data_IF_338658660805
#
_entry.id   IF_338658660805
#
_cell.length_a   1.000
_cell.length_b   1.000
_cell.length_c   1.000
_cell.angle_alpha   90.00
_cell.angle_beta   90.00
_cell.angle_gamma   90.00
#
_symmetry.space_group_name_H-M   'P 1'
#
loop_
_entity.id
_entity.type
_entity.pdbx_description
1 polymer ?
#
# COMPACT_ATOMS: atom_id res chain seq x y z
N UNK A 1 -10.82 -11.24 -19.79
CA UNK A 1 -9.78 -12.42 -18.92
C UNK A 1 -9.28 -12.18 -18.02
N UNK A 2 -9.23 -10.87 -17.33
CA UNK A 2 -7.86 -11.06 -16.05
C UNK A 2 -8.98 -11.45 -14.59
N UNK A 3 -10.30 -11.34 -14.38
CA UNK A 3 -10.93 -11.85 -13.43
C UNK A 3 -10.92 -13.25 -13.08
N UNK A 4 -11.55 -13.65 -14.51
CA UNK A 4 -11.26 -15.28 -14.51
C UNK A 4 -10.88 -16.01 -14.83
N UNK A 5 -9.10 -15.77 -14.96
CA UNK A 5 -8.39 -16.47 -14.84
C UNK A 5 -7.97 -16.79 -13.36
N UNK A 6 -8.61 -16.05 -12.61
CA UNK A 6 -8.15 -15.82 -11.22
C UNK A 6 -9.56 -17.13 -10.52
N UNK A 7 -10.07 -17.39 -11.43
CA UNK A 7 -11.72 -18.07 -10.78
C UNK A 7 -11.22 -19.42 -10.74
N UNK A 8 -10.39 -19.81 -12.14
CA UNK A 8 -9.65 -21.02 -11.98
C UNK A 8 -8.47 -21.81 -11.08
N UNK A 9 -8.07 -21.23 -9.78
CA UNK A 9 -7.34 -21.76 -8.79
C UNK A 9 -7.04 -20.36 -7.85
N UNK A 10 -8.68 -21.34 -6.62
CA UNK A 10 -9.08 -21.11 -5.01
C UNK A 10 -8.93 -19.56 -5.08
N UNK A 11 -10.12 -19.07 -5.07
CA UNK A 11 -9.80 -17.44 -4.46
C UNK A 11 -9.83 -16.97 -3.22
N UNK A 12 -9.13 -18.17 -2.32
CA UNK A 12 -8.60 -17.66 -0.57
C UNK A 12 -7.49 -18.25 -1.39
N UNK A 13 -6.37 -17.91 -2.66
CA UNK A 13 -4.96 -17.66 -2.30
C UNK A 13 -4.72 -16.48 -2.29
N UNK A 14 -5.38 -15.34 -2.63
CA UNK A 14 -5.83 -13.70 -2.83
C UNK A 14 -5.75 -13.72 -1.08
N UNK A 15 -6.61 -13.91 -0.61
CA UNK A 15 -6.50 -12.85 0.96
C UNK A 15 -5.14 -13.90 1.79
N UNK A 16 -4.89 -14.95 1.78
CA UNK A 16 -3.82 -15.39 2.23
C UNK A 16 -2.61 -15.02 1.71
N UNK A 17 -2.05 -14.37 0.34
CA UNK A 17 -0.71 -14.60 -0.41
C UNK A 17 -0.92 -12.47 0.13
N UNK A 18 -1.79 -11.96 -0.19
CA UNK A 18 -2.34 -10.44 -0.35
C UNK A 18 -2.76 -10.08 0.81
N UNK A 19 -2.76 -10.86 1.90
CA UNK A 19 -2.81 -10.15 3.33
C UNK A 19 -1.94 -9.97 4.06
N UNK A 20 -1.14 -10.99 4.29
CA UNK A 20 0.30 -10.88 4.64
C UNK A 20 1.15 -9.15 4.22
N UNK A 21 1.39 -9.17 2.98
CA UNK A 21 1.93 -8.23 2.05
C UNK A 21 1.02 -6.89 1.93
N UNK A 22 -0.26 -6.85 2.24
CA UNK A 22 -0.76 -5.96 2.71
C UNK A 22 -1.08 -5.01 3.69
N UNK A 23 -0.49 -6.40 5.14
CA UNK A 23 -0.72 -5.53 6.19
C UNK A 23 0.34 -5.26 6.78
N UNK A 24 1.67 -5.69 5.96
CA UNK A 24 3.05 -5.65 6.02
C UNK A 24 3.60 -4.10 5.51
N UNK A 25 3.22 -3.77 4.32
CA UNK A 25 3.15 -2.30 4.26
C UNK A 25 2.72 -2.32 2.80
N UNK A 26 2.10 -1.17 2.45
CA UNK A 26 1.81 -0.88 1.22
C UNK A 26 2.82 0.26 0.56
N UNK A 27 2.50 0.42 -0.94
CA UNK A 27 3.69 0.92 -1.75
C UNK A 27 4.25 2.34 -1.59
N UNK A 28 3.27 3.23 -1.45
CA UNK A 28 3.34 4.13 -0.81
C UNK A 28 3.64 4.83 0.86
N UNK A 29 3.99 3.68 1.62
CA UNK A 29 4.15 3.85 2.76
C UNK A 29 5.90 3.19 2.73
N UNK A 30 6.65 2.15 1.80
CA UNK A 30 7.80 1.76 1.74
C UNK A 30 8.33 3.16 0.73
N UNK A 31 7.97 3.62 -0.01
CA UNK A 31 8.40 5.10 -1.12
C UNK A 31 8.74 6.48 0.56
N UNK A 32 7.88 6.48 1.27
CA UNK A 32 7.76 7.55 2.41
C UNK A 32 9.00 6.90 3.02
N UNK A 33 8.88 6.27 3.38
CA UNK A 33 9.87 5.61 4.48
C UNK A 33 11.47 5.69 3.71
N UNK A 34 11.50 5.02 2.81
CA UNK A 34 12.45 5.55 1.88
C UNK A 34 12.99 6.56 2.09
N UNK A 35 12.14 7.29 1.82
CA UNK A 35 12.65 8.84 1.68
C UNK A 35 13.22 9.34 3.14
N UNK A 36 12.49 9.11 4.09
CA UNK A 36 12.50 9.73 5.32
C UNK A 36 14.32 8.90 5.75
N UNK A 37 14.72 7.37 5.59
CA UNK A 37 15.41 7.04 6.45
C UNK A 37 16.96 7.61 5.29
N UNK A 38 16.67 7.48 3.71
CA UNK A 38 17.93 8.15 3.29
C UNK A 38 18.10 9.55 3.36
N UNK A 39 17.47 10.21 3.64
CA UNK A 39 17.59 11.69 4.25
C UNK A 39 17.67 12.09 5.50
N UNK A 40 17.35 11.02 6.50
CA UNK A 40 17.92 11.33 8.11
C UNK A 40 19.13 11.02 7.70
N UNK A 41 19.98 12.19 7.28
CA UNK A 41 22.01 12.37 8.00
C UNK A 41 21.92 12.37 9.37
N UNK A 42 21.02 13.00 9.99
CA UNK A 42 21.19 13.51 11.48
C UNK A 42 21.97 12.63 12.58
N UNK A 43 21.88 11.05 12.33
CA UNK A 43 22.34 10.19 13.04
C UNK A 43 23.24 9.50 12.44
N UNK A 44 23.31 9.55 11.28
CA UNK A 44 24.70 8.73 10.66
C UNK A 44 25.97 9.32 10.94
N UNK A 45 26.79 8.57 11.22
CA UNK A 45 28.36 8.56 11.50
C UNK A 45 28.94 8.58 10.26
N UNK A 46 28.61 8.73 8.68
CA UNK A 46 28.92 8.64 7.49
C UNK A 46 27.96 8.91 6.71
N UNK A 47 27.71 10.09 5.19
CA UNK A 47 26.69 10.06 4.53
C UNK A 47 26.45 8.25 3.72
N UNK A 48 27.42 8.06 3.34
CA UNK A 48 26.94 6.50 2.96
C UNK A 48 25.90 5.46 3.54
N UNK A 49 25.77 6.01 5.25
CA UNK A 49 25.00 5.34 5.22
C UNK A 49 22.91 5.91 4.64
N UNK A 50 23.39 6.90 4.49
CA UNK A 50 22.04 7.25 3.71
C UNK A 50 21.66 6.40 2.59
N UNK A 51 23.20 6.37 2.11
CA UNK A 51 22.40 5.04 0.82
C UNK A 51 22.19 3.76 0.97
N UNK A 52 23.12 3.08 2.35
CA UNK A 52 22.82 1.82 2.75
C UNK A 52 21.39 1.46 2.93
N UNK A 53 20.58 2.90 3.46
CA UNK A 53 19.03 2.54 4.17
C UNK A 53 18.26 2.76 3.09
N UNK A 54 18.71 3.66 1.78
CA UNK A 54 18.14 3.45 0.85
C UNK A 54 18.34 1.58 -0.04
N UNK A 55 18.82 1.21 -0.04
CA UNK A 55 18.95 0.33 -0.34
C UNK A 55 18.55 -1.02 0.77
N UNK A 56 18.53 -0.44 2.38
CA UNK A 56 18.28 -1.43 3.02
C UNK A 56 16.31 -1.77 2.92
N UNK A 57 15.87 -0.86 2.79
CA UNK A 57 14.03 -0.57 2.76
C UNK A 57 13.69 -1.29 1.44
N UNK A 58 14.65 -0.94 0.17
CA UNK A 58 14.23 -1.23 -1.29
C UNK A 58 14.20 -3.53 -1.06
N UNK A 59 15.37 -3.40 -0.39
CA UNK A 59 15.74 -5.24 -0.08
C UNK A 59 14.85 -5.47 0.69
N UNK A 60 14.36 -4.78 2.39
CA UNK A 60 13.58 -5.83 2.97
C UNK A 60 12.25 -5.63 2.43
N UNK A 61 11.98 -4.74 1.96
CA UNK A 61 10.51 -4.81 1.52
C UNK A 61 10.07 -5.47 0.38
N UNK A 62 10.35 -5.26 -1.01
CA UNK A 62 10.76 -6.51 -1.48
C UNK A 62 10.60 -7.24 -1.39
N UNK A 63 12.36 -8.01 -0.59
CA UNK A 63 11.88 -9.51 -0.75
C UNK A 63 10.73 -10.13 0.30
N UNK A 64 10.64 -9.29 1.33
CA UNK A 64 9.63 -9.73 2.50
C UNK A 64 8.46 -9.32 1.84
N UNK A 65 7.94 -8.64 0.97
CA UNK A 65 6.75 -9.13 0.07
C UNK A 65 6.49 -10.08 -0.88
N UNK A 66 7.89 -10.02 -1.52
CA UNK A 66 7.70 -11.09 -2.40
C UNK A 66 7.58 -12.86 -1.97
N UNK A 67 8.90 -12.70 -0.93
CA UNK A 67 8.90 -13.88 0.02
C UNK A 67 7.37 -14.37 0.62
N UNK A 68 6.51 -13.95 1.04
CA UNK A 68 5.08 -13.93 2.18
C UNK A 68 4.44 -14.39 0.48
N UNK A 69 4.29 -14.01 -0.54
CA UNK A 69 3.38 -14.07 -1.60
C UNK A 69 3.91 -15.42 -2.22
N UNK A 70 5.12 -16.26 -2.30
CA UNK A 70 5.71 -17.05 -2.43
C UNK A 70 4.96 -18.39 -1.33
N UNK A 71 5.77 -18.04 -0.04
CA UNK A 71 5.04 -18.90 1.03
C UNK A 71 3.54 -18.92 1.18
N UNK A 72 2.79 -17.81 0.38
CA UNK A 72 1.44 -18.12 0.98
C UNK A 72 0.92 -18.56 -0.68
N UNK A 73 1.61 -18.68 -1.60
CA UNK A 73 1.14 -19.49 -2.43
C UNK A 73 1.62 -21.17 -2.58
N UNK A 74 2.52 -21.46 -2.15
CA UNK A 74 2.45 -22.99 -1.33
C UNK A 74 1.50 -23.49 -0.27
N UNK A 75 1.54 -22.88 0.64
CA UNK A 75 0.23 -23.01 1.54
C UNK A 75 -1.04 -23.14 0.69
N UNK A 76 -1.49 -22.37 -0.07
CA UNK A 76 -2.67 -22.50 -0.73
C UNK A 76 -2.39 -23.88 -1.50
N UNK A 77 -1.94 -23.99 -2.36
CA UNK A 77 -1.44 -25.14 -3.18
C UNK A 77 -1.70 -26.23 -2.61
N UNK A 78 -0.98 -26.49 -1.23
CA UNK A 78 -1.13 -27.49 -0.29
C UNK A 78 -2.03 -27.91 0.48
N UNK A 79 -2.74 -26.67 0.84
CA UNK A 79 -3.78 -27.30 2.18
C UNK A 79 -5.20 -26.85 2.04
N UNK A 80 -5.12 -26.02 0.69
CA UNK A 80 -6.68 -25.33 -0.34
C UNK A 80 -6.98 -25.97 -1.41
N UNK A 81 -6.58 -27.35 -2.09
CA UNK A 81 -6.74 -27.89 -2.79
C UNK A 81 -8.02 -28.63 -2.76
N UNK A 82 -8.69 -28.89 -1.95
CA UNK A 82 -9.77 -29.78 -1.47
C UNK A 82 -11.02 -28.83 -1.91
N UNK A 83 -11.94 -29.58 -3.02
CA UNK A 83 -12.97 -28.94 -3.68
C UNK A 83 -14.25 -28.80 -2.67
N UNK A 84 -14.03 -29.68 -1.59
CA UNK A 84 -15.07 -29.18 -0.48
C UNK A 84 -14.66 -28.12 0.24
N UNK A 85 -13.17 -27.58 0.66
CA UNK A 85 -12.82 -25.94 1.34
C UNK A 85 -13.89 -25.32 0.55
N UNK A 86 -13.48 -24.88 -0.55
CA UNK A 86 -13.34 -23.89 -1.77
C UNK A 86 -15.10 -23.62 -1.88
N UNK A 87 -15.91 -24.52 -1.77
CA UNK A 87 -17.14 -25.01 -1.95
C UNK A 87 -17.93 -24.10 -0.27
N UNK A 88 -16.85 -24.87 1.01
CA UNK A 88 -17.36 -24.36 2.02
C UNK A 88 -16.91 -22.69 2.21
N UNK A 89 -15.95 -22.18 1.75
CA UNK A 89 -15.56 -20.87 1.60
C UNK A 89 -16.32 -19.95 0.76
N UNK A 90 -17.15 -20.11 -0.52
CA UNK A 90 -17.95 -19.67 -1.55
C UNK A 90 -19.19 -19.52 -0.47
N UNK A 91 -19.78 -20.57 0.30
CA UNK A 91 -21.31 -21.12 0.49
C UNK A 91 -21.26 -20.50 1.91
N UNK A 92 -20.16 -20.05 2.90
CA UNK A 92 -20.15 -19.61 4.20
C UNK A 92 -19.40 -18.21 4.23
N UNK A 93 -18.02 -18.16 3.84
CA UNK A 93 -17.33 -17.14 4.44
C UNK A 93 -17.28 -15.68 3.80
N UNK A 94 -17.33 -16.13 2.31
CA UNK A 94 -18.07 -14.81 1.22
C UNK A 94 -19.21 -14.54 1.86
N UNK A 95 -20.55 -14.90 1.94
CA UNK A 95 -21.79 -14.18 2.18
C UNK A 95 -21.43 -13.42 3.66
N UNK A 96 -20.92 -14.41 4.73
CA UNK A 96 -20.67 -13.86 6.10
C UNK A 96 -19.67 -12.47 5.87
N UNK A 97 -18.51 -12.28 5.17
CA UNK A 97 -17.94 -11.34 5.00
C UNK A 97 -18.60 -10.31 4.15
N UNK A 98 -19.17 -9.94 3.28
CA UNK A 98 -20.42 -9.43 2.91
C UNK A 98 -21.35 -8.78 3.74
N UNK A 99 -22.18 -9.38 4.88
CA UNK A 99 -23.23 -9.25 5.81
C UNK A 99 -22.38 -8.80 7.34
N UNK A 100 -21.10 -9.02 7.55
CA UNK A 100 -20.55 -8.53 8.46
C UNK A 100 -19.73 -7.22 8.06
N UNK A 101 -19.07 -6.64 6.73
CA UNK A 101 -18.68 -6.06 6.26
C UNK A 101 -19.42 -3.92 6.22
N UNK A 102 -21.13 -4.31 6.34
CA UNK A 102 -21.65 -3.64 6.97
C UNK A 102 -21.72 -2.95 8.27
N UNK A 103 -22.22 -3.94 9.35
CA UNK A 103 -22.18 -3.55 10.67
C UNK A 103 -20.69 -3.30 11.25
N UNK A 104 -19.80 -3.50 10.68
CA UNK A 104 -18.64 -2.95 10.97
C UNK A 104 -18.15 -1.70 10.87
N UNK A 105 -18.03 -1.35 9.30
CA UNK A 105 -18.36 0.15 8.91
C UNK A 105 -19.09 0.90 9.74
N UNK A 106 -20.32 0.47 10.00
CA UNK A 106 -21.22 1.28 11.25
C UNK A 106 -20.41 1.94 12.56
N UNK A 107 -19.96 0.58 13.05
CA UNK A 107 -19.19 0.26 14.55
C UNK A 107 -18.06 1.26 13.92
N UNK A 108 -17.38 1.71 13.13
CA UNK A 108 -16.08 2.04 13.27
C UNK A 108 -16.41 3.72 12.67
N UNK A 109 -17.39 3.52 12.06
CA UNK A 109 -17.75 5.68 11.81
C UNK A 109 -18.48 5.98 13.40
N UNK A 110 -19.14 4.78 14.05
CA UNK A 110 -19.53 5.30 15.55
C UNK A 110 -18.18 5.26 16.43
N UNK A 111 -17.22 4.58 16.43
CA UNK A 111 -16.58 4.54 17.32
C UNK A 111 -15.33 5.88 16.94
N UNK A 112 -15.27 6.08 15.54
CA UNK A 112 -14.73 7.45 15.03
C UNK A 112 -15.10 8.89 15.56
N UNK A 113 -16.53 8.72 15.85
CA UNK A 113 -16.76 10.12 16.41
C UNK A 113 -16.92 10.04 18.28
N UNK A 114 -16.91 8.90 18.79
CA UNK A 114 -16.93 9.13 19.93
C UNK A 114 -15.41 8.95 20.43
N UNK A 115 -14.91 8.33 20.32
CA UNK A 115 -13.35 8.31 20.97
C UNK A 115 -12.51 9.18 20.48
N UNK A 116 -11.77 9.86 21.18
CA UNK A 116 -10.70 10.86 21.49
C UNK A 116 -9.13 10.66 21.37
N UNK A 117 -9.32 9.36 21.31
CA UNK A 117 -8.07 8.73 21.48
C UNK A 117 -7.06 8.27 20.31
N UNK A 118 -5.75 7.79 20.71
CA UNK A 118 -4.95 7.14 19.28
C UNK A 118 -6.10 6.51 18.76
N UNK A 119 -6.86 5.14 18.71
CA UNK A 119 -7.21 4.83 17.94
C UNK A 119 -8.37 5.07 17.04
N UNK A 120 -8.90 6.49 17.52
CA UNK A 120 -9.51 7.28 16.21
C UNK A 120 -8.57 7.86 14.90
N UNK A 121 -7.04 7.62 15.04
CA UNK A 121 -6.52 7.70 13.87
C UNK A 121 -6.63 6.74 12.70
N UNK A 122 -6.53 5.10 13.44
CA UNK A 122 -6.96 3.96 12.63
C UNK A 122 -8.06 3.56 11.85
N UNK A 123 -9.03 4.10 12.80
CA UNK A 123 -10.13 4.24 12.68
C UNK A 123 -10.73 4.98 11.27
N UNK A 124 -10.08 6.78 11.42
CA UNK A 124 -10.53 7.64 10.55
C UNK A 124 -9.60 6.45 9.25
N UNK A 125 -8.55 6.38 9.31
CA UNK A 125 -7.74 6.04 8.47
C UNK A 125 -8.12 4.60 7.54
N UNK A 126 -8.79 3.63 8.56
CA UNK A 126 -9.54 2.53 7.98
C UNK A 126 -10.93 3.01 6.97
N UNK A 127 -11.54 4.09 7.70
CA UNK A 127 -12.60 4.60 6.56
C UNK A 127 -12.34 5.01 5.75
N UNK A 128 -11.41 5.89 5.51
CA UNK A 128 -10.43 6.34 3.96
C UNK A 128 -10.06 5.40 3.02
N UNK A 129 -9.82 4.14 3.67
CA UNK A 129 -8.61 2.82 2.86
C UNK A 129 -10.16 2.12 2.02
N UNK A 130 -10.76 2.23 2.33
CA UNK A 130 -12.28 1.70 1.37
C UNK A 130 -12.51 2.61 0.35
N UNK A 131 -12.25 3.69 0.34
CA UNK A 131 -12.25 4.74 -1.39
C UNK A 131 -11.35 4.48 -2.04
N UNK A 132 -10.17 4.56 -1.11
CA UNK A 132 -8.81 4.13 -2.23
C UNK A 132 -9.12 2.62 -2.77
N UNK A 133 -8.99 1.61 -2.24
CA UNK A 133 -9.27 0.25 -2.41
C UNK A 133 -10.19 0.17 -3.41
N UNK A 134 -11.96 1.01 -3.29
CA UNK A 134 -12.48 1.35 -4.74
C UNK A 134 -12.00 1.51 -5.95
N UNK A 135 -11.11 2.84 -5.30
CA UNK A 135 -10.39 3.32 -6.61
C UNK A 135 -9.71 2.56 -7.38
N UNK A 136 -8.73 1.92 -6.65
CA UNK A 136 -7.77 0.78 -7.31
C UNK A 136 -8.05 -0.64 -7.80
N UNK A 137 -9.62 -0.76 -7.64
CA UNK A 137 -10.33 -1.80 -8.00
C UNK A 137 -10.58 -1.16 -9.86
N UNK A 138 -11.15 -0.01 -9.72
CA UNK A 138 -11.39 0.70 -11.10
C UNK A 138 -10.37 0.74 -11.60
N UNK A 139 -8.77 0.93 -11.02
CA UNK A 139 -7.95 1.13 -11.72
C UNK A 139 -7.06 -0.30 -12.19
N UNK A 140 -7.50 -1.15 -11.55
CA UNK A 140 -7.21 -2.62 -11.85
C UNK A 140 -7.88 -3.02 -13.05
N UNK A 141 -9.09 -2.79 -13.34
CA UNK A 141 -9.72 -3.23 -14.42
C UNK A 141 -8.85 -3.05 -16.12
N UNK A 142 -7.62 -2.26 -15.94
CA UNK A 142 -7.07 -2.08 -17.21
C UNK A 142 -6.25 -3.00 -17.54
N UNK A 143 -5.64 -3.29 -15.97
CA UNK A 143 -4.16 -4.18 -15.82
C UNK A 143 -4.19 -5.44 -17.04
N UNK A 144 -5.26 -6.19 -17.03
CA UNK A 144 -5.40 -7.01 -18.30
C UNK A 144 -5.80 -6.96 -19.55
N UNK A 145 -5.44 -5.29 -20.03
CA UNK A 145 -5.36 -5.35 -21.58
C UNK A 145 -4.26 -4.59 -21.97
N UNK A 146 -3.34 -4.90 -21.06
CA UNK A 146 -1.61 -5.04 -21.14
C UNK A 146 -0.49 -5.92 -20.61
N UNK A 147 0.51 -5.96 -21.62
CA UNK A 147 1.48 -6.58 -20.97
C UNK A 147 1.94 -6.10 -19.71
N UNK A 148 2.20 -4.63 -19.65
CA UNK A 148 2.19 -3.78 -18.01
C UNK A 148 1.15 -3.63 -17.65
N UNK A 149 0.96 -3.72 -16.44
CA UNK A 149 0.22 -3.46 -15.30
C UNK A 149 -0.20 -1.79 -15.48
N UNK A 150 -1.05 -1.38 -16.26
CA UNK A 150 -0.85 0.48 -15.99
C UNK A 150 -1.59 0.92 -14.99
N UNK A 151 -2.90 -0.15 -14.04
CA UNK A 151 -3.09 0.52 -13.45
C UNK A 151 -2.98 0.65 -12.34
N UNK A 152 -2.03 -0.73 -11.90
CA UNK A 152 -1.41 -0.80 -10.66
C UNK A 152 -0.31 -0.07 -10.85
N UNK A 153 0.89 0.85 -11.58
CA UNK A 153 1.36 1.62 -11.69
C UNK A 153 0.61 3.32 -11.37
N UNK A 154 -0.15 3.81 -12.12
CA UNK A 154 -0.60 4.63 -12.29
C UNK A 154 -1.13 5.04 -10.52
N UNK A 155 -1.98 4.24 -10.18
CA UNK A 155 -2.53 3.94 -8.96
C UNK A 155 -1.46 3.93 -7.93
N UNK A 156 -0.17 3.19 -8.09
CA UNK A 156 1.01 3.42 -6.83
C UNK A 156 2.01 4.64 -7.04
N UNK A 157 1.87 5.42 -8.31
CA UNK A 157 2.36 6.94 -8.56
C UNK A 157 0.86 8.07 -8.01
N UNK A 158 0.33 7.48 -8.14
CA UNK A 158 -1.25 8.77 -7.73
C UNK A 158 -1.14 8.64 -6.37
N UNK A 159 -0.99 7.97 -5.45
CA UNK A 159 -0.84 7.35 -3.87
C UNK A 159 0.41 7.99 -3.54
N UNK A 160 1.37 7.94 -4.05
CA UNK A 160 2.75 8.36 -3.55
C UNK A 160 2.72 9.94 -3.82
N UNK A 161 2.33 10.50 -5.04
CA UNK A 161 2.33 11.84 -5.02
C UNK A 161 0.95 12.28 -3.98
N UNK A 162 0.03 11.86 -3.48
CA UNK A 162 -0.91 12.77 -2.87
C UNK A 162 0.27 12.52 -1.21
N UNK A 163 0.87 10.89 -0.77
CA UNK A 163 1.44 10.81 0.23
C UNK A 163 2.83 12.10 0.51
N UNK A 164 2.94 12.49 -0.57
CA UNK A 164 3.95 13.12 -0.39
C UNK A 164 3.92 14.71 -0.07
N UNK A 165 2.66 14.71 -1.12
CA UNK A 165 1.91 16.83 -0.75
C UNK A 165 1.52 16.44 0.73
N UNK A 166 0.72 15.50 1.14
CA UNK A 166 0.27 15.46 2.75
C UNK A 166 0.90 15.72 3.75
N UNK A 167 2.13 14.47 3.52
CA UNK A 167 3.21 14.50 4.01
C UNK A 167 4.25 15.99 4.87
N UNK A 168 4.35 16.61 3.39
CA UNK A 168 4.86 18.47 3.43
C UNK A 168 3.68 18.86 4.57
N UNK A 169 2.83 19.16 3.67
CA UNK A 169 1.39 20.07 4.89
C UNK A 169 1.54 19.48 6.48
N UNK A 170 1.58 17.89 6.32
CA UNK A 170 1.73 17.85 8.36
C UNK A 170 2.81 17.88 8.71
N UNK A 171 4.18 17.77 8.09
CA UNK A 171 5.42 18.19 8.93
C UNK A 171 6.07 19.62 8.20
N UNK A 172 5.48 20.20 7.88
CA UNK A 172 5.83 21.79 7.16
C UNK A 172 6.31 23.08 8.48
N UNK A 173 7.75 23.01 8.70
CA UNK A 173 7.63 24.47 9.68
C UNK A 173 6.76 25.13 10.08
N UNK A 174 5.83 25.30 9.05
CA UNK A 174 5.32 26.81 8.75
C UNK A 174 3.65 26.52 9.45
N UNK A 175 3.87 25.40 10.18
CA UNK A 175 2.34 24.80 10.74
C UNK A 175 1.51 25.14 10.15
N UNK A 176 1.04 24.76 8.71
CA UNK A 176 0.25 24.86 8.01
C UNK A 176 -0.94 24.36 8.33
N UNK A 177 -1.15 23.69 9.09
CA UNK A 177 -2.54 22.89 9.39
C UNK A 177 -2.70 23.28 11.42
N UNK A 178 -3.34 24.35 12.27
CA UNK A 178 -3.35 23.82 13.87
C UNK A 178 -4.39 23.50 13.95
N UNK A 179 -5.35 22.83 13.35
CA UNK A 179 -6.32 22.28 14.04
C UNK A 179 -5.81 20.57 13.94
N UNK A 180 -6.04 20.00 15.39
CA UNK A 180 -6.01 18.51 15.50
C UNK A 180 -6.90 17.69 15.13
N UNK A 181 -7.84 18.21 14.59
CA UNK A 181 -9.12 17.08 14.01
C UNK A 181 -8.61 17.89 12.26
N UNK A 182 -8.08 18.39 11.48
CA UNK A 182 -7.42 18.94 10.50
C UNK A 182 -6.51 17.62 9.96
N UNK A 183 -5.29 17.68 11.41
CA UNK A 183 -4.70 16.90 11.10
C UNK A 183 -4.58 15.46 11.29
N UNK A 184 -5.45 14.91 12.13
CA UNK A 184 -6.23 13.33 12.08
C UNK A 184 -6.81 13.09 10.76
N UNK A 185 -7.74 14.42 10.07
CA UNK A 185 -7.98 14.03 8.38
C UNK A 185 -7.04 13.69 7.61
N UNK A 186 -5.93 14.39 7.94
CA UNK A 186 -4.60 13.92 6.70
C UNK A 186 -3.67 13.52 7.19
N UNK A 187 -3.59 12.67 8.18
CA UNK A 187 -3.36 11.17 8.31
C UNK A 187 -3.96 10.51 8.16
N UNK A 188 -5.30 10.44 8.33
CA UNK A 188 -6.36 9.14 7.70
C UNK A 188 -6.11 9.19 6.37
N UNK A 189 -5.97 10.29 5.14
CA UNK A 189 -6.02 10.20 3.84
C UNK A 189 -4.69 9.84 3.37
N UNK A 190 -3.97 9.91 4.33
CA UNK A 190 -2.13 9.44 4.16
C UNK A 190 -1.97 8.32 4.06
N UNK A 191 -2.46 7.87 5.08
CA UNK A 191 -2.05 6.19 5.78
C UNK A 191 -3.43 5.51 5.24
N UNK A 192 -4.42 5.72 5.30
CA UNK A 192 -6.00 5.03 4.78
C UNK A 192 -6.02 5.23 3.27
N UNK A 193 -6.10 6.15 2.94
CA UNK A 193 -6.73 6.57 1.30
C UNK A 193 -5.63 6.05 0.64
N UNK A 194 -4.47 6.86 0.87
CA UNK A 194 -3.29 6.51 -0.08
C UNK A 194 -2.65 4.63 0.25
N UNK A 195 -2.49 4.34 1.16
CA UNK A 195 -2.40 2.97 1.44
C UNK A 195 -3.34 1.92 0.98
N UNK A 196 -4.70 2.14 0.88
CA UNK A 196 -5.90 1.40 0.11
C UNK A 196 -5.54 1.57 -1.61
N UNK A 197 -5.43 2.84 -1.87
CA UNK A 197 -5.43 3.49 -3.46
C UNK A 197 -3.74 2.34 -4.09
N UNK A 198 -2.68 2.27 -3.07
CA UNK A 198 -1.40 1.94 -3.50
C UNK A 198 -1.40 0.43 -3.03
N UNK A 199 -0.08 -0.34 -3.63
CA UNK A 199 -0.47 -2.16 -3.50
C UNK A 199 0.52 -2.53 -3.87
N UNK A 200 1.44 -2.92 -2.86
CA UNK A 200 2.70 -3.92 -3.21
C UNK A 200 2.28 -5.20 -3.36
N UNK A 201 0.83 -5.26 -2.81
CA UNK A 201 0.61 -7.28 -3.02
C UNK A 201 0.10 -7.79 -4.23
N UNK A 202 -0.13 -6.81 -4.85
CA UNK A 202 -0.30 -6.54 -6.79
C UNK A 202 1.02 -6.80 -7.43
N UNK A 203 1.42 -5.51 -6.90
CA UNK A 203 2.57 -5.62 -7.51
C UNK A 203 3.56 -6.80 -7.45
N UNK A 204 3.77 -7.04 -6.83
CA UNK A 204 4.56 -8.36 -6.61
C UNK A 204 3.55 -9.72 -7.69
N UNK A 205 2.59 -9.80 -7.34
CA UNK A 205 2.07 -10.77 -8.09
C UNK A 205 2.24 -10.54 -9.42
N UNK A 206 2.07 -9.48 -9.84
CA UNK A 206 2.25 -9.07 -11.28
C UNK A 206 3.11 -9.31 -12.13
N UNK A 207 4.74 -8.92 -11.35
CA UNK A 207 5.34 -9.31 -11.72
C UNK A 207 6.07 -10.81 -11.91
N UNK A 208 5.53 -11.70 -10.50
CA UNK A 208 5.73 -13.06 -11.27
C UNK A 208 5.21 -13.59 -12.71
N UNK A 209 4.43 -12.93 -13.33
CA UNK A 209 4.11 -13.20 -14.21
C UNK A 209 4.33 -12.83 -15.73
N UNK A 210 5.46 -11.44 -15.75
CA UNK A 210 6.40 -11.11 -16.58
C UNK A 210 7.41 -11.50 -16.45
N UNK A 211 7.95 -11.67 -17.92
CA UNK A 211 9.68 -12.14 -18.18
C UNK A 211 10.62 -11.10 -16.88
N UNK A 212 11.89 -11.61 -16.52
CA UNK A 212 12.71 -11.28 -15.40
C UNK A 212 13.00 -9.72 -16.07
N UNK A 213 13.19 -9.56 -17.21
CA UNK A 213 14.35 -8.49 -17.80
C UNK A 213 13.25 -7.04 -17.99
N UNK A 214 11.83 -7.42 -18.41
CA UNK A 214 11.05 -6.27 -18.24
C UNK A 214 10.27 -5.99 -16.79
N UNK A 215 10.43 -7.32 -16.01
CA UNK A 215 10.22 -6.97 -14.57
C UNK A 215 10.92 -5.86 -13.60
N UNK A 216 12.20 -6.09 -13.75
CA UNK A 216 13.45 -5.20 -13.45
C UNK A 216 13.20 -3.76 -13.80
N UNK A 217 12.78 -3.58 -14.82
CA UNK A 217 12.70 -2.45 -15.98
C UNK A 217 11.23 -1.11 -15.12
N UNK A 218 10.34 -2.71 -14.95
CA UNK A 218 8.88 -2.43 -14.81
C UNK A 218 9.07 -1.66 -12.79
N UNK A 219 9.53 -2.42 -11.79
CA UNK A 219 10.27 -1.86 -10.86
C UNK A 219 10.97 -1.13 -10.60
N UNK A 220 12.43 -0.78 -11.14
CA UNK A 220 12.68 0.37 -11.48
C UNK A 220 12.51 1.77 -12.20
N UNK A 221 11.72 1.53 -12.75
CA UNK A 221 10.77 2.66 -13.63
C UNK A 221 9.92 3.39 -12.78
N UNK A 222 9.04 2.30 -11.98
CA UNK A 222 8.13 2.83 -11.27
C UNK A 222 8.33 3.01 -9.76
N UNK A 223 9.50 2.68 -9.01
CA UNK A 223 10.33 3.11 -7.90
C UNK A 223 10.63 4.41 -8.28
N UNK A 224 11.68 4.62 -9.16
CA UNK A 224 12.28 5.73 -9.60
C UNK A 224 11.35 6.81 -9.38
N UNK A 225 10.16 6.98 -10.11
CA UNK A 225 9.39 7.46 -10.82
C UNK A 225 8.82 8.64 -9.14
N UNK A 226 8.52 7.43 -8.44
CA UNK A 226 7.61 7.63 -7.23
C UNK A 226 8.82 8.34 -5.79
N UNK A 227 10.10 7.86 -6.34
CA UNK A 227 11.05 8.60 -5.31
C UNK A 227 11.40 9.49 -5.97
N UNK A 228 11.47 9.88 -7.14
CA UNK A 228 11.64 11.55 -7.69
C UNK A 228 10.24 12.41 -7.37
N UNK A 229 9.31 11.49 -7.29
CA UNK A 229 8.14 12.80 -6.86
C UNK A 229 8.35 13.41 -5.56
N UNK A 230 8.72 12.53 -4.68
CA UNK A 230 9.14 12.98 -3.33
C UNK A 230 10.01 13.55 -3.07
N UNK A 231 11.60 13.33 -3.70
CA UNK A 231 12.53 13.93 -3.68
C UNK A 231 11.94 15.69 -4.08
N UNK A 232 11.63 15.63 -5.04
CA UNK A 232 10.66 16.79 -5.96
C UNK A 232 9.78 17.61 -4.61
N UNK A 233 8.81 16.96 -4.20
CA UNK A 233 8.05 17.85 -3.18
C UNK A 233 8.36 17.65 -1.90
N UNK A 234 8.99 16.68 -1.26
CA UNK A 234 9.27 16.86 0.22
C UNK A 234 10.79 17.43 0.14
N UNK A 235 11.35 16.94 -0.73
CA UNK A 235 13.20 17.35 -0.67
C UNK A 235 13.15 18.33 -0.55
N UNK A 236 12.75 19.50 -1.72
CA UNK A 236 13.06 20.51 -1.82
C UNK A 236 12.60 21.38 -0.83
N UNK A 237 11.53 21.16 -0.17
CA UNK A 237 10.94 22.04 1.08
C UNK A 237 12.01 21.37 2.13
N UNK A 238 11.89 20.70 2.56
CA UNK A 238 13.23 19.71 3.63
C UNK A 238 14.62 20.80 3.44
N UNK A 239 15.16 20.67 2.17
CA UNK A 239 16.35 21.44 2.33
C UNK A 239 16.84 22.68 2.36
N UNK A 240 15.15 23.52 1.67
CA UNK A 240 15.33 24.91 1.38
C UNK A 240 14.59 25.49 3.08
N UNK A 241 13.54 25.02 3.56
CA UNK A 241 13.04 25.49 4.70
C UNK A 241 12.82 24.78 6.35
N UNK A 242 13.16 23.43 5.92
CA UNK A 242 13.70 22.40 7.09
C UNK A 242 12.03 21.99 7.10
N UNK A 243 11.85 20.61 7.47
CA UNK A 243 11.01 19.81 8.32
C UNK A 243 10.93 19.71 10.10
N UNK A 244 9.74 19.90 10.59
CA UNK A 244 9.46 20.00 12.04
C UNK A 244 9.89 18.15 12.10
#
# INVERSE_FOLDING_TARGET
>A
MGICQIINLGELHVPVTTGYCGTFSSYSTMISELFDHSTSTTYYPNRAYGIMEFLSVIVVELTSSMGSLLIGTRFSEEYLTSKTMISFLNKHVYPLTYTLGIPITIVMIVLSGVYSNFSREFLVGSLFSIFGAYLRFYLSKINPKFTIPWGTFIANQFASLIVAVLDLVLTSRKNIVHSKNGRLVLKGLSSGFCGGLSTMSTFMAEGRKIKLTFVLIYYFITIFTSYSLFIIILGSYKWTVGLN
#
